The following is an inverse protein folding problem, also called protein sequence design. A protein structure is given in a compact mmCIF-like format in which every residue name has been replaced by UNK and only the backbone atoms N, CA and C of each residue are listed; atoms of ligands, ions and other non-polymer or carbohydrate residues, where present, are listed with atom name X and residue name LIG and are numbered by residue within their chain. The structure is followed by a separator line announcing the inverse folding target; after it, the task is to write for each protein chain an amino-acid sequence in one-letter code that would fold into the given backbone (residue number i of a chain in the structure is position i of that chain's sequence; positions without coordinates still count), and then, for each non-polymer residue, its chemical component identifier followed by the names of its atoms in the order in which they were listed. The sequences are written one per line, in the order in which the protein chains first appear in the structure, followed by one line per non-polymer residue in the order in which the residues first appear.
data_IF_833710702129
#
_entry.id   IF_833710702129
#
_cell.length_a   1.000
_cell.length_b   1.000
_cell.length_c   1.000
_cell.angle_alpha   90.00
_cell.angle_beta   90.00
_cell.angle_gamma   90.00
#
_symmetry.space_group_name_H-M   'P 1'
#
loop_
_entity.id
_entity.type
_entity.pdbx_description
1 polymer ?
#
# COMPACT_ATOMS: atom_id res chain seq x y z
N UNK A 1 -8.62 10.00 -26.35
CA UNK A 1 -8.96 8.87 -25.08
C UNK A 1 -8.19 9.35 -23.48
N UNK A 2 -9.63 9.55 -22.98
CA UNK A 2 -9.55 9.68 -21.50
C UNK A 2 -8.35 8.97 -20.91
N UNK A 3 -7.46 9.31 -20.34
CA UNK A 3 -5.98 8.62 -19.45
C UNK A 3 -5.92 9.03 -18.49
N UNK A 4 -7.25 9.74 -17.63
CA UNK A 4 -6.63 9.63 -15.98
C UNK A 4 -6.88 8.74 -15.81
N UNK A 5 -5.30 8.37 -15.10
CA UNK A 5 -4.51 7.44 -14.17
C UNK A 5 -5.03 8.50 -12.63
N UNK A 6 -5.49 7.32 -11.99
CA UNK A 6 -5.49 8.09 -10.39
C UNK A 6 -3.69 8.68 -10.39
N UNK A 7 -3.96 9.78 -9.63
CA UNK A 7 -2.83 9.92 -9.47
C UNK A 7 -2.47 10.00 -8.17
N UNK A 8 -1.28 9.45 -8.14
CA UNK A 8 -0.85 8.32 -6.93
C UNK A 8 -0.59 10.16 -5.73
N UNK A 9 -0.46 9.55 -4.36
CA UNK A 9 -0.17 10.18 -3.40
C UNK A 9 1.15 10.64 -3.31
N UNK A 10 1.91 11.07 -4.02
CA UNK A 10 3.26 11.72 -3.86
C UNK A 10 3.82 12.02 -2.62
N UNK A 11 4.77 11.47 -2.61
CA UNK A 11 5.57 11.98 -0.94
C UNK A 11 4.88 11.44 -0.08
N UNK A 12 3.92 10.49 -0.01
CA UNK A 12 3.34 9.86 1.30
C UNK A 12 4.13 8.92 2.01
N UNK A 13 4.67 8.19 1.76
CA UNK A 13 5.86 7.68 2.53
C UNK A 13 7.25 8.52 3.56
N UNK A 14 7.35 9.40 2.28
CA UNK A 14 8.55 10.59 3.58
C UNK A 14 7.34 11.43 4.78
N UNK A 15 6.22 11.76 4.04
CA UNK A 15 5.21 12.18 5.11
C UNK A 15 5.06 11.43 6.50
N UNK A 16 4.88 10.01 5.83
CA UNK A 16 4.84 8.64 6.96
C UNK A 16 5.54 8.55 7.77
N UNK A 17 6.58 8.55 7.25
CA UNK A 17 7.91 8.40 8.05
C UNK A 17 8.27 9.71 9.17
N UNK A 18 8.02 10.93 8.72
CA UNK A 18 8.19 12.43 9.12
C UNK A 18 7.14 12.56 10.20
N UNK A 19 6.21 11.46 10.97
CA UNK A 19 4.95 11.94 10.62
C UNK A 19 3.73 13.12 10.38
N UNK A 20 4.22 13.43 9.56
CA UNK A 20 3.76 14.69 8.98
C UNK A 20 2.42 14.27 7.94
N UNK A 21 1.91 13.05 7.89
CA UNK A 21 0.70 12.56 7.34
C UNK A 21 -0.58 13.11 8.24
N UNK A 22 -1.45 14.01 7.42
CA UNK A 22 -2.86 14.53 7.95
C UNK A 22 -4.04 13.65 8.56
N UNK A 23 -4.74 13.62 9.25
CA UNK A 23 -5.15 12.42 10.37
C UNK A 23 -6.56 12.56 9.03
N UNK A 24 -6.79 10.86 8.67
CA UNK A 24 -7.68 10.58 7.87
C UNK A 24 -7.42 11.09 6.42
N UNK A 25 -5.81 10.95 6.49
CA UNK A 25 -5.87 10.67 4.72
C UNK A 25 -5.24 9.15 4.30
N UNK A 26 -6.32 9.21 3.10
CA UNK A 26 -6.39 8.36 2.85
C UNK A 26 -5.40 7.87 1.23
N UNK A 27 -4.60 7.43 1.60
CA UNK A 27 -3.00 7.57 0.09
C UNK A 27 -3.44 6.68 -0.96
N UNK A 28 -3.57 7.08 -2.17
CA UNK A 28 -3.64 6.53 -3.55
C UNK A 28 -2.27 5.94 -3.57
N UNK A 29 -1.93 4.72 -3.62
CA UNK A 29 -1.15 4.01 -3.66
C UNK A 29 -0.35 3.05 -4.92
N UNK A 30 0.53 2.59 -5.65
CA UNK A 30 0.43 1.16 -6.67
C UNK A 30 0.92 0.17 -6.04
N UNK A 31 0.19 -1.29 -5.92
CA UNK A 31 0.98 -2.38 -5.94
C UNK A 31 2.13 -2.84 -6.53
N UNK A 32 3.42 -2.61 -6.42
CA UNK A 32 4.34 -3.07 -6.86
C UNK A 32 4.65 -4.87 -6.63
N UNK A 33 4.92 -5.11 -5.22
CA UNK A 33 5.10 -6.83 -5.24
C UNK A 33 3.88 -7.42 -3.85
N UNK A 34 3.59 -8.71 -3.56
CA UNK A 34 2.75 -9.07 -2.83
C UNK A 34 3.44 -10.20 -2.39
N UNK A 35 3.80 -10.75 -1.12
CA UNK A 35 4.27 -11.72 -1.08
C UNK A 35 3.37 -12.24 0.61
N UNK A 36 3.46 -13.85 0.86
CA UNK A 36 2.89 -14.40 1.55
C UNK A 36 4.23 -14.09 3.01
N UNK A 37 3.44 -14.13 4.25
CA UNK A 37 4.25 -13.60 5.58
C UNK A 37 4.62 -15.30 5.63
N UNK A 38 5.85 -15.70 5.51
CA UNK A 38 6.20 -17.11 6.66
C UNK A 38 5.16 -17.69 7.65
N UNK A 39 4.30 -18.47 7.75
CA UNK A 39 3.55 -18.97 9.60
C UNK A 39 2.45 -17.99 9.22
N UNK A 40 2.24 -17.07 8.70
CA UNK A 40 0.94 -16.28 9.10
C UNK A 40 0.26 -16.20 8.05
N UNK A 41 -1.04 -15.62 8.07
CA UNK A 41 -2.76 -15.46 7.42
C UNK A 41 -2.31 -14.00 6.61
N UNK A 42 -1.16 -13.08 6.62
CA UNK A 42 -0.67 -12.35 6.61
C UNK A 42 0.03 -11.91 5.12
N UNK A 43 -0.28 -10.72 4.68
CA UNK A 43 0.74 -10.73 3.21
C UNK A 43 2.06 -9.52 3.41
N UNK A 44 2.96 -9.51 2.96
CA UNK A 44 3.52 -8.20 2.79
C UNK A 44 3.25 -7.67 1.24
N UNK A 45 3.04 -6.32 1.27
CA UNK A 45 3.27 -5.64 0.22
C UNK A 45 4.11 -4.80 0.21
N UNK A 46 4.83 -4.58 -1.31
CA UNK A 46 5.90 -3.13 -1.54
C UNK A 46 4.53 -2.47 -2.90
N UNK A 47 4.68 -1.04 -1.72
CA UNK A 47 3.51 -0.32 -2.01
C UNK A 47 4.33 1.11 -2.97
N UNK A 48 4.07 2.00 -3.49
CA UNK A 48 4.51 3.12 -4.38
C UNK A 48 3.89 4.23 -4.43
N UNK A 49 4.25 5.17 -3.93
CA UNK A 49 3.32 6.69 -3.94
C UNK A 49 3.79 7.98 -5.09
N UNK A 50 4.45 6.99 -6.37
CA UNK A 50 4.86 7.84 -7.24
C UNK A 50 6.52 8.20 -7.37
N UNK A 51 7.25 8.12 -5.97
CA UNK A 51 8.26 8.30 -5.39
C UNK A 51 8.96 7.81 -5.01
N UNK A 52 8.72 7.55 -4.14
CA UNK A 52 9.14 6.41 -3.07
C UNK A 52 8.43 4.93 -3.43
N UNK A 53 9.20 3.54 -3.00
CA UNK A 53 8.61 2.18 -2.77
C UNK A 53 8.85 1.71 -1.17
N UNK A 54 7.98 1.31 -0.83
CA UNK A 54 8.20 0.74 0.84
C UNK A 54 7.78 -0.53 0.55
N UNK A 55 8.40 -1.35 1.45
CA UNK A 55 8.61 -2.87 1.59
C UNK A 55 7.52 -3.11 2.66
N UNK A 56 7.54 -2.91 3.70
CA UNK A 56 7.26 -2.87 4.80
C UNK A 56 5.24 -2.62 5.41
N UNK A 57 4.97 -2.67 4.00
CA UNK A 57 3.45 -2.68 4.23
C UNK A 57 2.43 -4.22 4.53
N UNK A 58 2.13 -4.23 5.57
CA UNK A 58 1.35 -5.47 6.26
C UNK A 58 0.08 -5.20 5.69
N UNK A 59 -0.65 -6.34 4.97
CA UNK A 59 -2.23 -6.71 4.70
C UNK A 59 -2.42 -7.45 5.70
N UNK A 60 -3.77 -6.61 6.39
CA UNK A 60 -4.33 -7.75 7.52
C UNK A 60 -5.55 -8.54 6.86
N UNK A 61 -5.74 -9.79 7.48
CA UNK A 61 -6.61 -10.87 7.11
C UNK A 61 -8.03 -10.41 6.39
N UNK A 62 -8.76 -8.95 6.68
CA UNK A 62 -10.17 -8.62 6.47
C UNK A 62 -9.58 -8.98 4.36
N UNK A 63 -8.93 -8.16 4.22
CA UNK A 63 -7.99 -8.17 2.69
C UNK A 63 -7.41 -8.59 1.65
N UNK A 64 -6.35 -9.20 2.44
CA UNK A 64 -5.65 -10.37 2.09
C UNK A 64 -6.28 -11.33 1.07
N UNK A 65 -6.76 -12.03 0.85
CA UNK A 65 -7.72 -12.76 0.16
C UNK A 65 -8.25 -11.63 -1.11
N UNK A 66 -8.51 -10.63 -0.96
CA UNK A 66 -8.66 -10.01 -2.01
C UNK A 66 -7.53 -9.41 -2.71
N UNK A 67 -6.73 -9.04 -2.22
CA UNK A 67 -5.02 -8.42 -3.08
C UNK A 67 -4.87 -9.93 -3.77
N UNK A 68 -4.94 -10.98 -3.89
CA UNK A 68 -4.28 -12.29 -4.39
C UNK A 68 -5.62 -12.34 -5.32
N UNK A 69 -6.72 -12.28 -5.32
CA UNK A 69 -7.94 -12.73 -6.11
C UNK A 69 -7.85 -11.78 -7.04
N UNK A 70 -7.38 -10.33 -6.80
CA UNK A 70 -7.30 -9.12 -7.69
C UNK A 70 -5.76 -9.04 -8.68
N UNK A 71 -5.35 -10.05 -8.21
CA UNK A 71 -4.03 -9.88 -9.07
C UNK A 71 -3.07 -8.55 -8.91
N UNK A 72 -3.47 -8.01 -8.11
CA UNK A 72 -3.12 -6.53 -7.84
C UNK A 72 -1.07 -6.42 -7.92
N UNK A 73 0.14 -7.02 -7.51
CA UNK A 73 1.04 -7.07 -7.90
C UNK A 73 1.65 -7.06 -9.67
N UNK A 74 0.75 -8.32 -10.23
CA UNK A 74 0.81 -8.49 -11.40
C UNK A 74 0.07 -7.55 -12.61
N UNK A 75 -0.66 -7.14 -11.69
CA UNK A 75 -1.21 -5.60 -13.20
C UNK A 75 -1.17 -4.18 -12.60
N UNK A 76 0.00 -4.17 -11.75
CA UNK A 76 0.66 -2.90 -11.35
C UNK A 76 -0.91 -2.07 -10.44
N UNK A 77 -1.43 -2.91 -9.71
CA UNK A 77 -2.88 -2.09 -9.17
C UNK A 77 -3.02 -0.81 -8.24
N UNK A 78 -3.59 -0.14 -8.50
CA UNK A 78 -3.81 1.33 -8.15
C UNK A 78 -4.87 0.97 -6.86
N UNK A 79 -4.57 1.32 -5.60
CA UNK A 79 -5.42 1.37 -4.11
C UNK A 79 -5.22 2.02 -3.33
N UNK A 80 -6.36 2.74 -2.66
CA UNK A 80 -7.04 3.32 -1.76
C UNK A 80 -7.18 2.90 -0.85
N UNK A 81 -5.82 3.34 -0.19
CA UNK A 81 -5.96 3.28 1.50
C UNK A 81 -6.47 3.58 2.50
N UNK A 82 -7.65 3.44 2.86
CA UNK A 82 -8.93 3.67 3.62
C UNK A 82 -8.33 3.32 5.16
N UNK A 83 -7.37 2.74 5.79
CA UNK A 83 -7.03 2.53 6.78
C UNK A 83 -5.48 1.93 7.02
N UNK A 84 -4.49 2.35 8.09
CA UNK A 84 -3.68 2.14 8.33
C UNK A 84 -2.95 2.77 9.63
N UNK A 85 -1.84 1.92 9.77
CA UNK A 85 -1.31 2.17 11.43
C UNK A 85 -0.06 2.30 11.37
N UNK A 86 1.18 2.95 11.83
CA UNK A 86 2.13 2.43 12.45
C UNK A 86 2.66 1.62 13.17
N UNK A 87 3.19 0.89 12.64
CA UNK A 87 3.73 -0.05 14.09
C UNK A 87 5.13 -0.10 14.13
N UNK A 88 6.18 0.27 14.79
CA UNK A 88 7.13 0.27 15.50
C UNK A 88 7.28 -0.92 15.88
N UNK A 89 8.59 -2.04 15.64
CA UNK A 89 8.70 -3.01 16.83
C UNK A 89 9.96 -2.41 17.34
N UNK A 90 9.36 -2.10 18.76
CA UNK A 90 10.31 -1.61 20.12
C UNK A 90 11.22 -3.05 20.29
#
# INVERSE_FOLDING_TARGET
MDSSQPKLSHCFFQYFFDDKVPNGYQPILQVLQIRPLQGQNQLRARLSDGIFAYAGCVVTNLISARFQADQLSTNNGIIQVTKWKRTFTS
#
